data_IF_269033831607
#
_entry.id   IF_269033831607
#
_cell.length_a   1.000
_cell.length_b   1.000
_cell.length_c   1.000
_cell.angle_alpha   90.00
_cell.angle_beta   90.00
_cell.angle_gamma   90.00
#
_symmetry.space_group_name_H-M   'P 1'
#
loop_
_entity.id
_entity.type
_entity.pdbx_description
1 polymer ?
#
# COMPACT_ATOMS: atom_id res chain seq x y z
N UNK A 1 0.81 6.00 9.82
CA UNK A 1 0.40 5.12 8.97
C UNK A 1 1.00 4.00 9.37
N UNK A 2 2.22 3.64 9.96
CA UNK A 2 2.88 2.80 10.27
C UNK A 2 2.55 2.09 11.86
N UNK A 3 2.24 2.86 12.72
CA UNK A 3 1.90 2.50 13.57
C UNK A 3 0.15 1.81 13.49
N UNK A 4 -0.50 2.52 12.60
CA UNK A 4 -1.45 1.88 12.41
C UNK A 4 -1.42 0.10 11.75
N UNK A 5 -0.50 0.20 11.07
CA UNK A 5 -0.28 -0.92 9.65
C UNK A 5 -0.09 -2.08 11.32
N UNK A 6 0.99 -1.56 11.96
CA UNK A 6 1.69 -2.67 13.24
C UNK A 6 0.73 -2.97 14.05
N UNK A 7 -0.24 -2.37 14.31
CA UNK A 7 -1.23 -2.45 15.30
C UNK A 7 -2.59 -3.68 14.46
N UNK A 8 -2.27 -3.26 13.16
CA UNK A 8 -3.21 -4.27 12.28
C UNK A 8 -2.71 -5.60 11.72
N UNK A 9 -1.05 -5.49 11.61
CA UNK A 9 -0.46 -6.62 12.03
C UNK A 9 -0.73 -7.66 12.94
N UNK A 10 -0.78 -7.18 13.98
CA UNK A 10 -0.43 -7.65 15.92
C UNK A 10 -1.72 -8.16 16.07
N UNK A 11 -3.20 -7.92 15.72
CA UNK A 11 -4.25 -8.42 15.89
C UNK A 11 -4.92 -8.39 14.46
N UNK A 12 -5.46 -9.56 14.30
CA UNK A 12 -6.63 -9.52 13.09
C UNK A 12 -7.77 -9.12 13.66
N UNK A 13 -7.77 -8.48 15.09
CA UNK A 13 -9.34 -7.53 15.48
C UNK A 13 -9.14 -6.32 15.35
N UNK A 14 -7.72 -5.89 14.75
CA UNK A 14 -7.24 -4.82 15.17
C UNK A 14 -7.62 -4.17 13.46
N UNK A 15 -7.70 -5.24 12.53
CA UNK A 15 -8.40 -4.97 11.63
C UNK A 15 -9.94 -4.79 11.30
N UNK A 16 -10.37 -5.56 12.51
CA UNK A 16 -11.84 -4.59 12.28
C UNK A 16 -11.86 -3.77 13.07
N UNK A 17 -11.27 -3.14 13.70
CA UNK A 17 -11.58 -1.76 14.15
C UNK A 17 -11.65 -0.77 12.87
N UNK A 18 -13.43 -0.30 13.26
CA UNK A 18 -13.50 0.24 12.08
C UNK A 18 -12.82 1.71 11.54
N UNK A 19 -11.89 2.03 12.86
CA UNK A 19 -11.21 3.48 12.94
C UNK A 19 -9.82 2.88 12.10
N UNK A 20 -9.40 2.24 12.40
CA UNK A 20 -7.62 1.40 11.43
C UNK A 20 -7.86 1.26 10.49
N UNK A 21 -9.32 0.41 10.22
CA UNK A 21 -9.39 0.11 8.46
C UNK A 21 -9.61 1.38 7.76
N UNK A 22 -10.88 2.36 8.44
CA UNK A 22 -10.99 3.90 7.47
C UNK A 22 -9.38 4.61 7.49
N UNK A 23 -8.30 4.52 8.55
CA UNK A 23 -7.49 5.36 8.19
C UNK A 23 -6.24 4.48 7.16
N UNK A 24 -6.15 3.35 7.38
CA UNK A 24 -5.55 2.23 6.08
C UNK A 24 -5.99 2.61 4.76
N UNK A 25 -7.23 2.25 4.33
CA UNK A 25 -8.00 2.70 3.74
C UNK A 25 -8.25 4.35 2.65
N UNK A 26 -8.25 5.32 3.85
CA UNK A 26 -7.36 6.49 3.57
C UNK A 26 -6.34 7.04 2.76
N UNK A 27 -5.51 5.73 3.82
CA UNK A 27 -4.14 6.21 3.11
C UNK A 27 -3.58 5.44 2.10
N UNK A 28 -4.12 4.55 1.84
CA UNK A 28 -4.42 3.59 0.45
C UNK A 28 -4.68 4.28 -1.11
N UNK A 29 -6.07 4.96 -0.55
CA UNK A 29 -6.69 5.62 -1.37
C UNK A 29 -5.53 7.05 -2.17
N UNK A 30 -5.05 8.28 -1.32
CA UNK A 30 -3.74 8.73 -1.21
C UNK A 30 -3.12 7.99 -1.74
N UNK A 31 -2.26 7.04 -1.44
CA UNK A 31 -1.32 6.40 -2.59
C UNK A 31 -1.52 6.26 -3.84
N UNK A 32 -2.51 5.55 -4.25
CA UNK A 32 -3.52 4.98 -5.44
C UNK A 32 -3.70 6.29 -6.19
N UNK A 33 -4.03 7.93 -5.47
CA UNK A 33 -4.17 8.57 -6.45
C UNK A 33 -2.88 9.32 -7.07
N UNK A 34 -2.10 9.21 -6.13
CA UNK A 34 -0.28 9.36 -6.37
C UNK A 34 0.37 8.68 -7.65
N UNK A 35 -0.15 7.70 -7.49
CA UNK A 35 0.19 6.44 -8.16
C UNK A 35 -0.52 6.83 -9.75
N UNK A 36 -1.31 7.25 -9.80
CA UNK A 36 -2.69 7.38 -10.81
C UNK A 36 -1.99 8.40 -11.49
N UNK A 37 -2.19 9.50 -10.73
CA UNK A 37 -1.22 10.95 -11.42
C UNK A 37 -0.15 10.74 -11.97
N UNK A 38 1.09 9.87 -11.52
CA UNK A 38 2.18 9.90 -11.98
C UNK A 38 2.99 8.03 -12.16
N UNK A 39 1.74 7.45 -13.08
CA UNK A 39 2.13 6.01 -13.15
C UNK A 39 3.75 5.51 -13.48
N UNK A 40 4.38 6.06 -14.21
CA UNK A 40 5.75 5.75 -14.79
C UNK A 40 6.66 6.56 -14.03
N UNK A 41 6.65 7.49 -13.19
CA UNK A 41 7.66 8.06 -12.32
C UNK A 41 6.99 7.90 -11.31
N UNK A 42 6.15 7.58 -10.46
CA UNK A 42 5.69 7.22 -8.91
C UNK A 42 6.54 5.81 -8.41
N UNK A 43 7.62 6.42 -7.09
CA UNK A 43 7.91 5.50 -6.48
C UNK A 43 8.10 5.29 -5.21
N UNK A 44 7.02 4.72 -4.13
CA UNK A 44 6.38 4.33 -3.48
C UNK A 44 7.43 4.48 -2.37
N UNK A 45 7.81 4.94 -1.11
CA UNK A 45 8.37 4.50 0.09
C UNK A 45 7.81 3.30 0.79
N UNK A 46 9.25 2.87 1.57
CA UNK A 46 8.75 1.56 1.94
C UNK A 46 7.72 1.50 3.40
N UNK A 47 7.17 2.67 3.70
CA UNK A 47 5.99 2.68 4.60
C UNK A 47 4.89 2.67 3.52
N UNK A 48 4.54 3.07 2.27
CA UNK A 48 4.02 2.81 1.11
C UNK A 48 3.45 1.54 0.67
N UNK A 49 4.72 0.73 0.64
CA UNK A 49 4.85 -0.58 -0.07
C UNK A 49 3.96 -1.54 1.08
N UNK A 50 4.81 -1.02 2.34
CA UNK A 50 3.77 -1.96 3.48
C UNK A 50 2.78 -1.47 3.48
N UNK A 51 2.14 -0.63 3.20
CA UNK A 51 0.55 -0.61 3.32
C UNK A 51 -0.31 -1.12 1.73
N UNK A 52 0.69 -1.66 0.86
CA UNK A 52 0.40 -1.91 -0.24
C UNK A 52 0.32 -4.03 -0.22
N UNK A 53 1.20 -4.20 0.46
CA UNK A 53 1.73 -5.34 0.94
C UNK A 53 0.84 -5.81 2.24
N UNK A 54 0.28 -5.00 2.60
CA UNK A 54 -0.73 -5.07 3.62
C UNK A 54 -2.44 -5.43 2.99
N UNK A 55 -2.73 -4.98 2.09
CA UNK A 55 -3.65 -5.33 0.81
C UNK A 55 -3.35 -6.11 0.08
N UNK A 56 -2.57 -6.77 -0.12
CA UNK A 56 -2.51 -7.54 -1.14
C UNK A 56 -3.11 -8.45 -1.66
N UNK A 57 -4.06 -9.21 -1.01
CA UNK A 57 -5.07 -9.74 -0.82
C UNK A 57 -6.51 -9.04 -1.31
N UNK A 58 -6.35 -7.69 -1.62
CA UNK A 58 -7.72 -6.92 -2.23
C UNK A 58 -7.43 -6.42 -3.92
N UNK A 59 -5.68 -6.79 -3.77
CA UNK A 59 -5.18 -6.55 -5.15
C UNK A 59 -4.93 -8.03 -5.96
N UNK A 60 -5.78 -8.18 -7.11
CA UNK A 60 -5.80 -9.53 -7.64
C UNK A 60 -4.26 -9.48 -8.24
N UNK A 61 -3.78 -8.33 -8.37
CA UNK A 61 -1.89 -8.61 -9.25
C UNK A 61 -2.75 -7.72 -10.85
N UNK A 62 -4.12 -7.31 -10.80
CA UNK A 62 -4.56 -7.27 -12.49
C UNK A 62 -4.73 -6.07 -12.36
N UNK A 63 -4.50 -4.69 -11.98
CA UNK A 63 -4.10 -3.61 -11.80
C UNK A 63 -2.69 -2.89 -12.92
N UNK A 64 -2.60 -3.34 -13.75
CA UNK A 64 -1.09 -2.83 -14.71
C UNK A 64 -0.31 -1.44 -14.00
N UNK A 65 -0.99 -0.45 -13.15
CA UNK A 65 -0.47 0.49 -12.92
C UNK A 65 0.41 -0.24 -11.06
N UNK A 66 -0.22 -0.74 -11.11
CA UNK A 66 0.02 -1.51 -9.65
C UNK A 66 1.19 -2.29 -9.50
N UNK A 67 1.23 -2.95 -10.78
CA UNK A 67 2.55 -3.89 -10.79
C UNK A 67 3.60 -2.93 -11.55
N UNK A 68 3.41 -2.42 -12.29
CA UNK A 68 4.57 -1.18 -12.69
C UNK A 68 5.16 -0.40 -11.50
N UNK A 69 4.09 -0.25 -10.81
CA UNK A 69 5.07 0.27 -9.15
C UNK A 69 5.52 -0.62 -8.55
N UNK A 70 4.93 -1.68 -8.24
CA UNK A 70 5.72 -2.84 -7.50
C UNK A 70 6.77 -3.08 -8.22
N UNK A 71 7.12 -3.61 -9.45
CA UNK A 71 8.03 -3.62 -10.03
C UNK A 71 9.30 -2.64 -10.04
N UNK A 72 8.95 -1.21 -10.22
CA UNK A 72 9.78 -0.27 -10.01
C UNK A 72 10.44 -0.32 -8.70
N UNK A 73 9.54 -0.13 -7.33
CA UNK A 73 10.17 0.00 -6.18
C UNK A 73 10.82 -1.54 -6.14
N UNK A 74 10.81 -2.91 -6.56
CA UNK A 74 11.70 -3.42 -6.18
C UNK A 74 13.01 -3.34 -7.51
N UNK A 75 12.75 -3.22 -8.27
CA UNK A 75 13.99 -2.77 -9.22
C UNK A 75 15.20 -1.45 -8.92
N UNK A 76 14.52 -0.56 -7.53
CA UNK A 76 15.56 0.72 -7.07
C UNK A 76 15.98 0.04 -5.69
N UNK A 77 15.37 -0.78 -5.21
CA UNK A 77 15.58 -1.46 -3.63
C UNK A 77 16.52 -2.16 -3.92
N UNK A 78 17.02 -3.15 -5.26
CA UNK A 78 17.92 -4.02 -5.37
C UNK A 78 19.16 -3.66 -6.27
N UNK A 79 18.93 -2.37 -6.82
CA UNK A 79 20.43 -1.75 -7.70
C UNK A 79 21.48 -1.57 -7.25
#
# INVERSE_FOLDING_TARGET
>A
VMQALDMARESREAECHPQISALLNGALAEVMARLRAAPDSYMMRPDEFSLFNFFQYRFDNTDPVIMGARRRYWQFTFA
#
